data_IF_915112909589
#
_entry.id   IF_915112909589
#
_cell.length_a   1.000
_cell.length_b   1.000
_cell.length_c   1.000
_cell.angle_alpha   90.00
_cell.angle_beta   90.00
_cell.angle_gamma   90.00
#
_symmetry.space_group_name_H-M   'P 1'
#
loop_
_entity.id
_entity.type
_entity.pdbx_description
1 polymer ?
#
# COMPACT_ATOMS: atom_id res chain seq x y z
N UNK A 1 4.66 -36.78 11.45
CA UNK A 1 3.75 -35.74 11.70
C UNK A 1 4.42 -34.32 11.96
N UNK A 2 5.36 -33.44 11.50
CA UNK A 2 5.87 -32.43 11.74
C UNK A 2 4.60 -30.96 12.38
N UNK A 3 4.51 -30.99 13.34
CA UNK A 3 3.89 -29.94 13.89
C UNK A 3 4.97 -28.60 13.24
N UNK A 4 4.02 -28.14 12.31
CA UNK A 4 4.62 -26.53 11.94
C UNK A 4 4.06 -26.04 12.93
N UNK A 5 5.04 -25.15 14.06
CA UNK A 5 4.15 -23.95 14.57
C UNK A 5 3.48 -23.02 13.94
N UNK A 6 2.19 -22.94 14.25
CA UNK A 6 1.34 -21.60 13.67
C UNK A 6 1.59 -20.78 14.55
N UNK A 7 3.17 -19.98 14.15
CA UNK A 7 3.14 -19.23 15.16
C UNK A 7 5.04 -18.08 15.02
N UNK A 8 5.33 -18.96 13.86
CA UNK A 8 6.54 -18.18 13.66
C UNK A 8 5.81 -16.93 12.30
N UNK A 9 5.56 -16.08 12.90
CA UNK A 9 5.67 -14.77 12.32
C UNK A 9 7.59 -14.55 11.39
N UNK A 10 7.54 -15.01 10.35
CA UNK A 10 8.48 -14.44 9.86
C UNK A 10 8.20 -13.18 9.47
N UNK A 11 8.86 -12.35 10.84
CA UNK A 11 9.26 -10.78 10.43
C UNK A 11 10.11 -10.53 9.43
N UNK A 12 9.66 -10.53 8.25
CA UNK A 12 10.38 -10.44 6.75
C UNK A 12 10.14 -8.94 6.75
N UNK A 13 10.92 -8.22 7.17
CA UNK A 13 11.08 -6.76 7.45
C UNK A 13 10.47 -6.72 5.59
N UNK A 14 9.12 -5.96 5.48
CA UNK A 14 8.20 -5.70 3.74
C UNK A 14 9.29 -4.97 3.40
N UNK A 15 9.92 -4.20 3.77
CA UNK A 15 11.24 -3.02 3.18
C UNK A 15 12.50 -3.89 2.52
N UNK A 16 12.93 -5.16 3.43
CA UNK A 16 13.96 -6.16 2.52
C UNK A 16 13.05 -6.74 1.58
N UNK A 17 11.88 -7.18 1.61
CA UNK A 17 10.97 -7.91 0.60
C UNK A 17 10.79 -6.97 -0.51
N UNK A 18 10.52 -5.39 -0.57
CA UNK A 18 10.03 -4.91 -1.53
C UNK A 18 11.94 -4.81 -2.00
N UNK A 19 13.21 -4.42 -1.31
CA UNK A 19 14.04 -4.26 -2.03
C UNK A 19 14.47 -5.19 -3.10
N UNK A 20 14.54 -6.79 -2.23
CA UNK A 20 15.05 -7.84 -2.63
C UNK A 20 14.13 -8.11 -4.04
N UNK A 21 12.75 -7.83 -3.97
CA UNK A 21 11.91 -8.19 -5.42
C UNK A 21 12.70 -6.81 -6.47
N UNK A 22 13.45 -5.85 -6.38
CA UNK A 22 14.06 -4.97 -7.00
C UNK A 22 15.60 -5.80 -6.87
N UNK A 23 16.39 -6.42 -6.42
CA UNK A 23 17.33 -7.13 -7.40
C UNK A 23 18.55 -6.30 -5.88
N UNK A 24 17.68 -5.91 -5.11
CA UNK A 24 18.69 -5.07 -4.18
C UNK A 24 18.80 -3.32 -4.40
N UNK A 25 18.49 -3.02 -5.51
CA UNK A 25 18.07 -1.62 -5.77
C UNK A 25 16.59 -0.79 -4.83
N UNK A 26 17.43 -0.21 -4.19
CA UNK A 26 16.65 0.55 -3.09
C UNK A 26 16.06 1.49 -4.14
N UNK A 27 16.74 1.95 -5.09
CA UNK A 27 16.44 3.52 -5.84
C UNK A 27 15.36 3.13 -6.57
N UNK A 28 15.13 1.86 -7.44
CA UNK A 28 14.37 1.08 -8.28
C UNK A 28 12.83 1.15 -7.63
N UNK A 29 13.03 0.77 -5.83
CA UNK A 29 11.89 -0.21 -4.92
C UNK A 29 11.58 0.73 -4.66
N UNK A 30 11.50 2.16 -4.18
CA UNK A 30 11.19 3.60 -4.09
C UNK A 30 10.28 4.64 -4.68
N UNK A 31 11.49 4.14 -6.49
CA UNK A 31 11.06 4.70 -7.58
C UNK A 31 9.41 3.75 -7.72
N UNK A 32 9.09 2.52 -7.40
CA UNK A 32 8.05 1.82 -8.08
C UNK A 32 6.86 2.29 -6.62
N UNK A 33 7.41 2.57 -5.67
CA UNK A 33 6.38 3.09 -4.61
C UNK A 33 6.10 4.04 -4.78
N UNK A 34 6.60 4.85 -5.48
CA UNK A 34 6.17 6.75 -5.52
C UNK A 34 4.99 6.36 -6.87
N UNK A 35 5.34 5.80 -7.57
CA UNK A 35 4.08 5.50 -8.76
C UNK A 35 2.88 4.83 -8.27
N UNK A 36 3.20 3.39 -7.38
CA UNK A 36 1.83 3.35 -6.71
C UNK A 36 1.23 3.95 -5.82
N UNK A 37 2.22 5.10 -5.17
CA UNK A 37 1.36 6.29 -4.24
C UNK A 37 0.53 7.37 -5.67
N UNK A 38 1.10 7.28 -6.60
CA UNK A 38 0.28 7.72 -7.77
C UNK A 38 -0.71 7.43 -8.20
N UNK A 39 -0.89 6.42 -8.63
CA UNK A 39 -1.93 5.87 -9.14
C UNK A 39 -3.34 5.73 -8.56
N UNK A 40 -2.64 5.06 -6.88
CA UNK A 40 -3.67 5.12 -5.72
C UNK A 40 -4.41 6.44 -5.64
N UNK A 41 -3.88 7.31 -5.75
CA UNK A 41 -4.16 9.06 -5.34
C UNK A 41 -5.09 9.21 -6.11
N UNK A 42 -4.88 8.59 -7.19
CA UNK A 42 -5.51 9.15 -9.10
C UNK A 42 -6.94 8.50 -8.85
N UNK A 43 -6.97 7.09 -7.95
CA UNK A 43 -8.03 6.34 -8.30
C UNK A 43 -8.73 6.73 -7.04
N UNK A 44 -8.43 7.36 -6.04
CA UNK A 44 -9.03 8.07 -4.59
C UNK A 44 -9.79 8.82 -5.42
N UNK A 45 -9.16 9.82 -6.19
CA UNK A 45 -9.93 11.00 -6.70
C UNK A 45 -11.14 11.01 -7.42
N UNK A 46 -10.66 9.80 -8.58
CA UNK A 46 -12.05 9.48 -9.68
C UNK A 46 -12.58 8.59 -8.16
N UNK A 47 -12.80 8.12 -7.21
CA UNK A 47 -13.51 7.20 -6.11
C UNK A 47 -14.13 8.20 -5.79
N UNK A 48 -13.73 9.83 -5.26
CA UNK A 48 -14.59 10.48 -4.73
C UNK A 48 -15.43 10.95 -5.42
N UNK A 49 -15.01 11.66 -6.75
CA UNK A 49 -16.00 12.29 -7.83
C UNK A 49 -17.41 11.56 -8.08
N UNK A 50 -17.15 10.28 -7.87
CA UNK A 50 -18.36 9.64 -8.24
C UNK A 50 -19.33 8.98 -6.43
N UNK A 51 -18.18 9.29 -5.76
CA UNK A 51 -19.25 9.10 -4.33
C UNK A 51 -20.25 10.15 -4.15
N UNK A 52 -21.66 9.93 -3.73
CA UNK A 52 -22.23 10.73 -3.11
C UNK A 52 -22.43 10.82 -1.79
N UNK A 53 -22.64 12.25 -1.26
CA UNK A 53 -22.82 12.13 0.01
C UNK A 53 -23.54 12.11 1.05
N UNK A 54 -24.46 11.08 0.39
CA UNK A 54 -25.07 10.50 0.94
C UNK A 54 -24.80 8.85 1.46
N UNK A 55 -24.00 8.39 0.39
CA UNK A 55 -23.29 7.48 0.49
C UNK A 55 -22.63 6.78 1.64
N UNK A 56 -21.58 8.43 1.88
CA UNK A 56 -20.40 8.66 2.59
C UNK A 56 -20.82 9.27 3.57
N UNK A 57 -22.10 9.12 4.07
CA UNK A 57 -22.29 10.21 5.33
C UNK A 57 -21.76 11.65 5.69
N UNK A 58 -21.17 12.03 4.01
CA UNK A 58 -20.49 13.90 4.65
C UNK A 58 -19.01 13.14 4.75
N UNK A 59 -18.50 12.18 4.96
CA UNK A 59 -16.53 11.71 4.78
C UNK A 59 -16.18 12.20 3.26
N UNK A 60 -14.89 12.55 3.16
CA UNK A 60 -14.11 12.68 2.25
C UNK A 60 -12.94 12.42 2.81
N UNK A 61 -12.50 11.48 1.55
CA UNK A 61 -10.91 11.11 1.77
C UNK A 61 -9.77 12.39 2.32
N UNK A 62 -8.77 11.99 2.96
CA UNK A 62 -7.11 12.90 3.09
C UNK A 62 -6.62 12.25 2.45
N UNK A 63 -5.96 13.60 1.76
CA UNK A 63 -4.64 12.69 0.78
C UNK A 63 -3.39 12.94 1.40
N UNK A 64 -3.60 13.22 2.46
CA UNK A 64 -2.21 13.94 3.00
C UNK A 64 -2.15 13.06 4.32
N UNK A 65 -0.87 12.22 4.70
CA UNK A 65 -0.36 11.10 6.23
C UNK A 65 -0.47 12.55 7.24
N UNK A 66 -1.42 12.61 8.29
CA UNK A 66 -1.12 13.49 9.85
C UNK A 66 -0.47 12.84 10.50
#
# INVERSE_FOLDING_TARGET
>A
MREQPIGEAVENDEREEVIAYHGGDARAAVGTLLEDIRHLRRQLALAEGVMSKGMTRGWRPDYDRR
#
